data_IF_924681958747
#
_entry.id   IF_924681958747
#
_cell.length_a   1.000
_cell.length_b   1.000
_cell.length_c   1.000
_cell.angle_alpha   90.00
_cell.angle_beta   90.00
_cell.angle_gamma   90.00
#
_symmetry.space_group_name_H-M   'P 1'
#
loop_
_entity.id
_entity.type
_entity.pdbx_description
1 polymer ?
#
# COMPACT_ATOMS: atom_id res chain seq x y z
N UNK A 1 -59.15 28.70 -8.57
CA UNK A 1 -58.34 27.72 -8.85
C UNK A 1 -57.25 28.03 -8.87
N UNK A 2 -56.17 26.85 -8.30
CA UNK A 2 -55.02 27.43 -7.32
C UNK A 2 -53.52 27.14 -8.16
N UNK A 3 -52.82 27.72 -9.10
CA UNK A 3 -51.37 27.47 -9.26
C UNK A 3 -50.01 27.60 -8.41
N UNK A 4 -50.55 28.21 -7.31
CA UNK A 4 -49.37 28.14 -6.39
C UNK A 4 -48.95 27.11 -5.56
N UNK A 5 -49.66 26.04 -4.91
CA UNK A 5 -48.99 24.87 -4.57
C UNK A 5 -47.83 24.30 -5.30
N UNK A 6 -47.41 24.08 -6.70
CA UNK A 6 -47.02 23.61 -7.26
C UNK A 6 -45.54 23.92 -7.44
N UNK A 7 -45.65 25.16 -7.36
CA UNK A 7 -43.87 25.28 -7.51
C UNK A 7 -42.91 25.50 -6.40
N UNK A 8 -43.30 25.02 -5.43
CA UNK A 8 -42.94 24.80 -3.75
C UNK A 8 -42.41 23.27 -3.79
N UNK A 9 -43.33 22.35 -4.55
CA UNK A 9 -42.63 20.95 -4.81
C UNK A 9 -40.98 20.87 -5.75
N UNK A 10 -41.33 21.69 -6.27
CA UNK A 10 -39.75 21.58 -7.11
C UNK A 10 -38.74 21.68 -7.00
N UNK A 11 -38.84 23.42 -5.78
CA UNK A 11 -37.45 23.51 -5.05
C UNK A 11 -37.19 22.84 -3.64
N UNK A 12 -37.89 22.16 -3.29
CA UNK A 12 -37.87 21.22 -1.90
C UNK A 12 -37.03 19.80 -2.96
N UNK A 13 -37.52 19.49 -4.00
CA UNK A 13 -36.95 18.30 -4.95
C UNK A 13 -35.52 18.51 -5.75
N UNK A 14 -35.31 20.16 -5.64
CA UNK A 14 -33.60 20.45 -6.07
C UNK A 14 -32.85 20.42 -4.63
N UNK A 15 -33.38 21.20 -3.51
CA UNK A 15 -32.88 20.92 -2.24
C UNK A 15 -31.96 19.69 -2.12
N UNK A 16 -33.15 18.48 -1.95
CA UNK A 16 -32.58 17.39 -1.81
C UNK A 16 -31.69 16.35 -2.79
N UNK A 17 -31.39 16.74 -4.05
CA UNK A 17 -30.36 16.61 -4.91
C UNK A 17 -28.82 17.16 -4.63
N UNK A 18 -28.68 17.36 -4.09
CA UNK A 18 -27.86 19.13 -3.92
C UNK A 18 -27.26 18.08 -2.19
N UNK A 19 -27.30 17.47 -1.70
CA UNK A 19 -26.98 16.89 -0.59
C UNK A 19 -26.54 15.64 -0.91
N UNK A 20 -26.35 14.90 -1.73
CA UNK A 20 -25.29 13.71 -2.05
C UNK A 20 -24.37 14.54 -2.39
N UNK A 21 -23.30 15.17 -1.36
CA UNK A 21 -22.06 15.52 -1.70
C UNK A 21 -21.49 13.75 -1.37
N UNK A 22 -20.30 13.77 -2.00
CA UNK A 22 -19.49 12.81 -2.06
C UNK A 22 -18.87 13.40 -0.94
N UNK A 23 -19.16 12.35 0.33
CA UNK A 23 -18.17 11.93 1.54
C UNK A 23 -16.84 12.44 1.32
N UNK A 24 -16.05 12.53 1.31
CA UNK A 24 -14.47 12.32 0.96
C UNK A 24 -14.54 10.67 1.52
N UNK A 25 -13.64 9.84 0.64
CA UNK A 25 -13.69 8.54 0.76
C UNK A 25 -12.26 8.65 1.53
N UNK A 26 -12.42 7.79 2.84
CA UNK A 26 -11.53 7.66 3.49
C UNK A 26 -9.93 7.77 3.09
N UNK A 27 -10.00 6.96 2.04
CA UNK A 27 -8.41 7.20 1.80
C UNK A 27 -7.99 8.11 0.83
N UNK A 28 -8.77 9.38 0.92
CA UNK A 28 -8.37 10.80 0.05
C UNK A 28 -7.92 11.59 1.75
N UNK A 29 -8.43 11.12 2.45
CA UNK A 29 -7.85 12.03 4.00
C UNK A 29 -6.04 11.89 4.24
N UNK A 30 -5.48 13.41 3.66
CA UNK A 30 -4.27 13.73 4.31
C UNK A 30 -4.10 13.38 5.57
N UNK A 31 -3.00 13.10 5.80
CA UNK A 31 -2.02 12.14 6.92
C UNK A 31 -1.40 13.94 7.65
N UNK A 32 -1.38 14.52 8.68
CA UNK A 32 -1.03 15.43 9.51
C UNK A 32 -0.06 14.96 10.75
N UNK A 33 -0.06 13.96 10.96
CA UNK A 33 0.66 13.34 11.94
C UNK A 33 2.07 13.81 11.96
N UNK A 34 2.68 13.66 13.05
CA UNK A 34 4.35 13.94 13.02
C UNK A 34 5.47 13.46 14.02
N UNK A 35 4.37 11.95 14.38
CA UNK A 35 5.59 11.37 15.92
C UNK A 35 4.72 10.37 15.96
N UNK A 36 5.08 9.49 16.56
CA UNK A 36 4.50 7.74 16.45
C UNK A 36 3.42 7.64 17.51
N UNK A 37 3.02 9.03 18.24
CA UNK A 37 1.92 9.27 19.18
C UNK A 37 0.91 9.39 18.28
N UNK A 38 0.92 10.85 17.90
CA UNK A 38 0.15 11.13 16.81
C UNK A 38 -0.23 11.05 15.83
N UNK A 39 0.26 9.57 15.41
CA UNK A 39 0.39 8.45 14.20
C UNK A 39 -0.88 7.34 14.64
N UNK A 40 -0.55 6.76 15.73
CA UNK A 40 -1.37 5.90 16.50
C UNK A 40 -2.93 6.86 17.00
N UNK A 41 -2.89 8.00 17.05
CA UNK A 41 -3.95 8.50 17.79
C UNK A 41 -4.66 8.65 16.42
N UNK A 42 -4.16 8.94 15.61
CA UNK A 42 -4.58 9.57 14.21
C UNK A 42 -5.29 8.10 13.76
N UNK A 43 -4.71 7.08 13.75
CA UNK A 43 -5.00 5.48 13.23
C UNK A 43 -5.93 5.23 13.98
N UNK A 44 -6.24 5.28 15.29
CA UNK A 44 -7.35 5.07 16.30
C UNK A 44 -8.19 5.47 15.66
N UNK A 45 -8.55 7.15 15.95
CA UNK A 45 -10.12 7.31 15.29
C UNK A 45 -10.46 7.25 13.80
N UNK A 46 -9.45 6.71 12.72
CA UNK A 46 -9.48 6.54 11.47
C UNK A 46 -10.17 5.23 11.60
N UNK A 47 -10.56 4.58 12.65
CA UNK A 47 -11.16 2.86 12.43
C UNK A 47 -12.17 2.68 12.15
N UNK A 48 -12.95 3.56 11.31
CA UNK A 48 -13.97 3.40 11.44
C UNK A 48 -13.83 3.11 9.91
N UNK A 49 -13.21 3.89 9.48
CA UNK A 49 -13.45 4.55 7.59
C UNK A 49 -12.32 4.03 7.17
N UNK A 50 -11.25 3.31 8.02
CA UNK A 50 -10.37 2.43 7.33
C UNK A 50 -10.48 0.81 7.68
N UNK A 51 -10.33 0.04 6.24
CA UNK A 51 -10.67 -1.26 7.01
C UNK A 51 -9.43 -2.05 7.65
N UNK A 52 -9.42 -3.41 8.53
CA UNK A 52 -8.45 -3.81 9.01
C UNK A 52 -7.23 -3.54 8.30
N UNK A 53 -7.42 -4.01 7.14
CA UNK A 53 -6.15 -4.36 5.98
C UNK A 53 -5.29 -2.83 5.79
N UNK A 54 -6.38 -2.55 5.75
CA UNK A 54 -5.60 -0.61 5.10
C UNK A 54 -4.71 0.13 5.99
N UNK A 55 -5.50 -0.59 7.67
CA UNK A 55 -4.75 0.15 8.77
C UNK A 55 -3.54 -0.80 8.52
N UNK A 56 -3.27 -1.76 8.78
CA UNK A 56 -1.67 -2.55 8.87
C UNK A 56 -0.80 -2.31 7.74
N UNK A 57 -1.60 -1.95 6.63
CA UNK A 57 -0.50 -1.69 5.19
C UNK A 57 0.14 -0.17 5.57
N UNK A 58 -0.62 0.41 6.21
CA UNK A 58 -0.20 2.06 6.36
C UNK A 58 0.61 1.45 7.76
N UNK A 59 0.54 1.28 8.48
CA UNK A 59 1.70 0.60 9.74
C UNK A 59 2.92 -0.03 8.98
N UNK A 60 2.64 -0.74 7.89
CA UNK A 60 3.78 -1.49 7.11
C UNK A 60 4.14 -0.31 6.26
N UNK A 61 3.76 1.01 5.47
CA UNK A 61 4.03 1.74 5.18
C UNK A 61 4.72 2.77 5.91
N UNK A 62 4.70 3.00 6.82
CA UNK A 62 5.52 3.77 8.13
C UNK A 62 6.51 3.12 8.32
N UNK A 63 6.54 1.60 8.14
CA UNK A 63 7.99 1.14 8.68
C UNK A 63 8.68 1.17 7.77
N UNK A 64 8.68 1.12 6.48
CA UNK A 64 9.24 1.12 5.47
C UNK A 64 9.98 3.03 5.16
N UNK A 65 9.24 3.28 5.21
CA UNK A 65 9.64 4.97 5.10
C UNK A 65 10.65 5.14 6.19
N UNK A 66 10.31 4.80 7.20
CA UNK A 66 11.25 4.69 8.60
C UNK A 66 12.91 3.89 8.09
N UNK A 67 12.68 2.99 7.33
CA UNK A 67 13.65 2.51 6.77
C UNK A 67 14.33 2.94 6.11
N UNK A 68 13.97 3.63 5.03
CA UNK A 68 13.91 4.29 3.65
C UNK A 68 14.70 5.71 3.85
N UNK A 69 14.40 6.25 5.05
CA UNK A 69 15.14 7.34 6.10
C UNK A 69 16.64 7.00 6.60
N UNK A 70 16.58 5.86 7.02
CA UNK A 70 17.27 5.38 8.42
C UNK A 70 18.75 5.04 7.25
N UNK A 71 18.10 4.23 6.11
CA UNK A 71 19.51 3.94 5.14
C UNK A 71 20.09 5.05 4.09
N UNK A 72 19.08 5.80 3.76
CA UNK A 72 19.58 7.05 2.86
C UNK A 72 19.96 7.81 4.04
N UNK A 73 20.23 8.31 4.86
CA UNK A 73 20.57 9.20 6.14
C UNK A 73 21.27 8.83 7.42
N UNK A 74 22.64 7.88 7.37
CA UNK A 74 22.73 7.44 8.10
C UNK A 74 23.56 8.40 9.48
N UNK A 75 23.76 9.78 8.78
CA UNK A 75 24.24 10.56 10.11
C UNK A 75 23.12 11.39 11.05
N UNK A 76 21.93 11.25 10.59
CA UNK A 76 20.77 11.96 11.62
C UNK A 76 20.75 11.17 12.72
N UNK A 77 20.47 11.36 13.85
CA UNK A 77 19.70 11.17 14.91
C UNK A 77 18.72 10.69 14.81
N UNK A 78 18.30 9.73 16.12
CA UNK A 78 16.96 8.87 15.76
C UNK A 78 15.51 9.89 15.77
N UNK A 79 15.28 10.86 16.41
CA UNK A 79 14.80 12.01 16.54
C UNK A 79 14.63 12.55 15.23
N UNK A 80 16.00 12.80 14.84
CA UNK A 80 16.10 13.44 13.29
C UNK A 80 15.38 12.25 12.28
N UNK A 81 15.51 11.52 12.17
CA UNK A 81 15.00 10.20 11.42
C UNK A 81 13.78 9.91 11.50
N UNK A 82 12.71 10.14 12.98
CA UNK A 82 11.51 9.92 13.07
C UNK A 82 10.96 10.98 11.88
N UNK A 83 11.66 12.41 12.73
CA UNK A 83 11.00 13.51 12.35
C UNK A 83 10.91 13.72 10.52
N UNK A 84 12.17 13.33 9.48
CA UNK A 84 11.81 13.12 8.51
C UNK A 84 11.38 11.95 7.56
N UNK A 85 11.02 10.47 8.82
CA UNK A 85 10.26 9.72 8.37
C UNK A 85 9.06 10.44 8.27
N UNK A 86 8.10 11.37 8.72
CA UNK A 86 6.92 11.54 9.49
C UNK A 86 6.74 12.93 8.23
N UNK A 87 7.72 13.95 8.30
CA UNK A 87 7.76 14.95 6.92
C UNK A 87 6.79 14.31 5.60
N UNK A 88 7.69 12.73 5.35
CA UNK A 88 7.52 12.27 4.27
C UNK A 88 5.93 11.54 3.99
N UNK A 89 5.36 11.75 4.65
CA UNK A 89 3.75 11.56 5.36
C UNK A 89 3.24 12.85 5.31
N UNK A 90 3.66 13.89 5.53
CA UNK A 90 2.72 15.36 5.85
C UNK A 90 2.07 15.48 4.43
N UNK A 91 0.60 15.51 4.44
CA UNK A 91 0.34 16.13 3.44
C UNK A 91 0.12 15.31 2.16
N UNK A 92 0.54 14.01 2.24
CA UNK A 92 -0.03 13.41 1.69
C UNK A 92 -1.31 12.64 1.86
N UNK A 93 -2.12 11.88 0.79
CA UNK A 93 -3.10 11.67 1.25
C UNK A 93 -2.91 9.91 1.58
N UNK A 94 -3.87 9.10 2.15
CA UNK A 94 -3.49 7.65 2.53
C UNK A 94 -3.66 6.99 1.38
N UNK A 95 -4.55 6.81 -0.02
CA UNK A 95 -3.75 6.55 -1.09
C UNK A 95 -2.87 6.64 -1.55
N UNK A 96 -2.22 7.72 -1.49
CA UNK A 96 -1.22 8.34 -2.36
C UNK A 96 0.31 7.59 -1.37
N UNK A 97 0.34 7.52 -0.01
CA UNK A 97 1.23 6.66 1.24
C UNK A 97 0.88 5.19 0.76
N UNK A 98 0.07 4.84 0.44
CA UNK A 98 -0.13 3.26 0.36
C UNK A 98 0.24 3.11 -0.79
N UNK A 99 -0.39 3.29 -2.08
CA UNK A 99 0.75 2.98 -3.69
C UNK A 99 1.69 3.05 -3.73
N UNK A 100 2.70 3.98 -3.07
CA UNK A 100 4.05 4.42 -2.70
C UNK A 100 4.38 3.26 -2.32
N UNK A 101 3.69 2.65 -1.11
CA UNK A 101 4.34 1.84 -0.69
C UNK A 101 4.24 0.47 -1.43
N UNK A 102 3.12 0.04 -2.12
CA UNK A 102 3.04 -1.03 -2.62
C UNK A 102 3.94 -1.11 -3.64
N UNK A 103 4.11 0.19 -4.28
CA UNK A 103 5.20 0.37 -5.60
C UNK A 103 6.48 -0.21 -4.92
N UNK A 104 7.05 0.44 -3.76
CA UNK A 104 8.62 0.12 -3.43
C UNK A 104 8.69 -1.35 -2.90
N UNK A 105 7.67 -2.12 -2.42
CA UNK A 105 7.61 -3.43 -1.89
C UNK A 105 7.17 -4.39 -3.35
N UNK A 106 7.01 -3.70 -4.50
CA UNK A 106 6.89 -4.31 -5.71
C UNK A 106 8.36 -4.27 -6.14
N UNK A 107 8.42 -3.15 -6.44
CA UNK A 107 9.92 -3.06 -7.04
C UNK A 107 11.05 -3.58 -6.23
N UNK A 108 11.21 -3.71 -4.83
CA UNK A 108 11.91 -4.45 -4.20
C UNK A 108 12.02 -6.22 -4.83
N UNK A 109 10.83 -6.68 -4.62
CA UNK A 109 10.50 -7.74 -5.01
C UNK A 109 11.02 -8.37 -6.46
N UNK A 110 10.66 -7.34 -7.71
CA UNK A 110 11.33 -7.05 -8.72
C UNK A 110 12.65 -7.18 -9.12
N UNK A 111 13.41 -6.58 -8.48
CA UNK A 111 15.05 -6.62 -8.35
C UNK A 111 15.67 -7.98 -7.90
N UNK A 112 14.94 -8.52 -6.34
CA UNK A 112 14.98 -10.19 -6.40
C UNK A 112 15.06 -11.15 -7.34
N UNK A 113 13.20 -10.95 -7.92
CA UNK A 113 13.75 -11.73 -9.12
C UNK A 113 14.40 -11.61 -10.26
N UNK A 114 14.99 -10.04 -10.26
CA UNK A 114 15.96 -10.35 -11.49
C UNK A 114 17.14 -10.97 -11.14
N UNK A 115 17.84 -10.48 -10.46
CA UNK A 115 18.88 -10.83 -9.42
C UNK A 115 19.14 -12.65 -9.39
N UNK A 116 17.74 -13.04 -9.50
CA UNK A 116 17.68 -14.47 -9.62
C UNK A 116 17.34 -15.13 -11.12
N UNK A 117 16.52 -14.79 -11.94
CA UNK A 117 16.10 -14.88 -13.27
C UNK A 117 17.62 -16.06 -14.32
N UNK A 118 18.52 -15.08 -13.86
CA UNK A 118 20.16 -15.88 -14.02
C UNK A 118 20.20 -17.49 -13.56
N UNK A 119 19.93 -17.45 -12.45
CA UNK A 119 20.64 -18.75 -11.99
C UNK A 119 18.84 -19.72 -11.99
N UNK A 120 17.89 -19.62 -12.39
CA UNK A 120 16.61 -20.01 -12.48
C UNK A 120 16.52 -21.15 -13.86
N UNK A 121 16.92 -20.06 -15.05
CA UNK A 121 17.55 -20.08 -16.14
C UNK A 121 18.22 -21.63 -16.85
N UNK A 122 19.56 -21.69 -15.52
CA UNK A 122 20.58 -22.82 -15.37
C UNK A 122 19.43 -23.79 -14.98
N UNK A 123 18.91 -23.74 -14.24
CA UNK A 123 18.21 -24.44 -13.40
C UNK A 123 16.94 -25.22 -14.20
N UNK A 124 16.43 -24.69 -15.29
CA UNK A 124 15.53 -24.89 -16.55
C UNK A 124 16.11 -26.07 -16.99
N UNK A 125 17.48 -26.29 -17.56
CA UNK A 125 18.02 -26.86 -18.39
C UNK A 125 18.46 -28.58 -17.46
N UNK A 126 18.34 -28.26 -16.53
CA UNK A 126 19.28 -29.67 -15.95
C UNK A 126 17.76 -30.51 -15.61
N UNK A 127 18.33 -31.74 -15.91
CA UNK A 127 17.42 -33.15 -15.73
C UNK A 127 17.43 -33.63 -14.43
N UNK A 128 16.34 -33.90 -14.02
CA UNK A 128 15.51 -33.38 -12.26
C UNK A 128 15.97 -35.40 -11.99
N UNK A 129 16.13 -36.27 -13.45
CA UNK A 129 16.33 -37.38 -12.96
C UNK A 129 17.42 -38.07 -12.98
N UNK A 130 18.70 -36.99 -13.36
CA UNK A 130 20.30 -37.27 -12.84
C UNK A 130 20.32 -36.71 -11.77
N UNK A 131 19.69 -35.89 -10.70
CA UNK A 131 20.09 -35.26 -9.22
C UNK A 131 19.96 -36.16 -8.06
N UNK A 132 20.94 -36.41 -7.24
CA UNK A 132 20.82 -36.69 -5.92
C UNK A 132 19.51 -36.25 -5.26
N UNK A 133 19.17 -37.13 -3.95
CA UNK A 133 18.19 -36.23 -3.19
C UNK A 133 18.16 -35.03 -2.92
N UNK A 134 18.97 -34.45 -2.48
CA UNK A 134 19.59 -33.23 -1.74
C UNK A 134 19.36 -32.11 -2.94
N UNK A 135 19.66 -32.39 -4.45
CA UNK A 135 20.04 -31.09 -5.68
C UNK A 135 18.30 -31.33 -5.72
N UNK A 136 17.84 -32.22 -5.72
CA UNK A 136 16.38 -32.32 -6.05
C UNK A 136 15.37 -31.18 -5.03
N UNK A 137 15.26 -31.50 -4.10
CA UNK A 137 14.99 -31.06 -2.55
C UNK A 137 15.43 -29.56 -3.30
N UNK A 138 16.45 -29.00 -2.97
CA UNK A 138 17.09 -27.84 -3.25
C UNK A 138 16.34 -27.07 -4.31
N UNK A 139 15.87 -27.75 -5.58
CA UNK A 139 15.59 -27.61 -6.81
C UNK A 139 14.38 -26.99 -6.89
N UNK A 140 13.56 -27.74 -5.98
CA UNK A 140 12.14 -27.72 -5.85
C UNK A 140 11.47 -26.67 -4.66
N UNK A 141 12.58 -26.38 -3.88
CA UNK A 141 12.43 -25.23 -2.89
C UNK A 141 12.69 -24.07 -3.54
N UNK A 142 13.68 -24.06 -4.61
CA UNK A 142 14.20 -22.81 -5.23
C UNK A 142 13.08 -22.13 -6.16
N UNK A 143 12.14 -23.43 -7.16
CA UNK A 143 10.85 -22.78 -7.82
C UNK A 143 9.73 -22.66 -6.88
N UNK A 144 9.70 -23.32 -5.70
CA UNK A 144 8.42 -22.32 -4.76
C UNK A 144 8.85 -21.05 -4.25
N UNK A 145 10.19 -20.81 -4.03
CA UNK A 145 10.18 -19.65 -3.77
C UNK A 145 10.51 -18.50 -4.86
N UNK A 146 10.43 -18.71 -6.14
CA UNK A 146 10.65 -18.37 -7.42
C UNK A 146 8.98 -18.03 -7.63
N UNK A 147 8.47 -18.73 -7.66
CA UNK A 147 7.17 -18.94 -7.53
C UNK A 147 5.78 -17.99 -6.34
N UNK A 148 6.32 -17.89 -5.53
CA UNK A 148 5.90 -17.42 -4.44
C UNK A 148 6.76 -15.82 -4.23
N UNK A 149 7.66 -15.49 -4.82
CA UNK A 149 8.03 -14.40 -5.50
C UNK A 149 7.00 -13.27 -6.31
N UNK A 150 6.93 -14.26 -7.58
CA UNK A 150 5.84 -13.88 -8.45
C UNK A 150 4.49 -13.50 -8.11
N UNK A 151 4.34 -14.62 -7.31
CA UNK A 151 2.54 -14.35 -6.65
C UNK A 151 2.60 -13.25 -5.82
N UNK A 152 3.78 -13.04 -4.89
CA UNK A 152 3.62 -11.81 -3.96
C UNK A 152 3.74 -10.27 -5.05
N UNK A 153 4.18 -10.72 -5.99
CA UNK A 153 4.71 -8.93 -6.88
C UNK A 153 2.91 -8.74 -7.16
N UNK A 154 2.27 -9.61 -8.06
CA UNK A 154 0.98 -9.62 -8.76
C UNK A 154 0.29 -9.32 -7.01
N UNK A 155 0.28 -10.04 -6.61
CA UNK A 155 -0.53 -9.55 -5.13
C UNK A 155 -0.27 -7.60 -4.81
N UNK A 156 0.70 -7.36 -4.86
CA UNK A 156 1.02 -6.04 -4.46
C UNK A 156 0.48 -5.36 -5.45
N UNK A 157 1.01 -5.38 -7.37
CA UNK A 157 0.23 -4.87 -8.08
C UNK A 157 -1.45 -4.72 -7.72
N UNK A 158 -1.75 -6.30 -7.64
CA UNK A 158 -3.51 -6.02 -7.48
C UNK A 158 -4.07 -5.13 -6.20
N UNK A 159 -3.35 -4.92 -5.19
CA UNK A 159 -3.57 -4.39 -4.01
C UNK A 159 -3.23 -3.00 -4.55
N UNK A 160 -2.44 -2.02 -5.34
CA UNK A 160 -1.94 -0.84 -5.49
C UNK A 160 -3.34 -0.51 -6.40
N UNK A 161 -4.05 -1.37 -7.18
CA UNK A 161 -4.85 -1.33 -8.09
C UNK A 161 -6.07 -0.75 -7.57
N UNK A 162 -6.27 -1.80 -6.41
CA UNK A 162 -7.43 -1.75 -6.16
C UNK A 162 -7.36 -0.14 -5.44
N UNK A 163 -6.36 0.51 -4.44
CA UNK A 163 -6.39 1.34 -3.64
C UNK A 163 -6.28 2.79 -4.79
N UNK A 164 -5.91 2.12 -6.02
CA UNK A 164 -5.96 3.72 -6.42
C UNK A 164 -7.46 3.64 -7.48
N UNK A 165 -8.45 2.66 -7.19
CA UNK A 165 -9.69 2.65 -8.00
C UNK A 165 -10.51 2.65 -6.92
N UNK A 166 -10.77 2.68 -5.89
CA UNK A 166 -11.53 2.62 -4.78
C UNK A 166 -12.14 4.29 -4.90
#
# INVERSE_FOLDING_TARGET
>A
MAPRRRLHAWIAAAALLLGTGCQPQALDEKVTVRDDLSFSMWLSRQSRDLTLTDRRDLTDALQQIKFTVMTASPGLTPAEQTQAAYAQLQGHTIREILSASYTLQHDRIAEEVAALLGREDRYRTVDPAKLNADAREFLEGFKGRMEQRRSEMQRLEDRRLLIETR
#
